data_IF_748205975001
#
_entry.id   IF_748205975001
#
_cell.length_a   1.000
_cell.length_b   1.000
_cell.length_c   1.000
_cell.angle_alpha   90.00
_cell.angle_beta   90.00
_cell.angle_gamma   90.00
#
_symmetry.space_group_name_H-M   'P 1'
#
loop_
_entity.id
_entity.type
_entity.pdbx_description
1 polymer ?
#
# COMPACT_ATOMS: atom_id res chain seq x y z
N UNK A 1 8.65 -39.56 9.56
CA UNK A 1 7.29 -38.17 10.28
C UNK A 1 8.53 -37.61 11.07
N UNK A 2 9.61 -38.06 11.71
CA UNK A 2 10.64 -37.36 12.39
C UNK A 2 11.12 -36.44 10.82
N UNK A 3 11.82 -36.93 10.21
CA UNK A 3 12.43 -35.78 9.10
C UNK A 3 11.52 -35.05 8.40
N UNK A 4 10.26 -34.88 8.27
CA UNK A 4 9.21 -34.07 7.57
C UNK A 4 9.29 -33.01 8.64
N UNK A 5 8.64 -33.64 9.54
CA UNK A 5 8.28 -32.24 10.58
C UNK A 5 8.98 -32.08 12.07
N UNK A 6 8.88 -31.12 12.21
CA UNK A 6 9.21 -30.56 13.24
C UNK A 6 8.64 -30.69 15.02
N UNK A 7 9.48 -31.94 15.38
CA UNK A 7 9.16 -32.12 17.00
C UNK A 7 9.32 -31.53 17.49
N UNK A 8 9.35 -31.56 19.05
CA UNK A 8 9.25 -31.04 20.33
C UNK A 8 10.79 -31.78 20.69
N UNK A 9 11.36 -31.46 21.05
CA UNK A 9 12.85 -32.80 21.02
C UNK A 9 13.26 -33.15 22.18
N UNK A 10 12.13 -32.94 23.40
CA UNK A 10 12.22 -33.58 24.61
C UNK A 10 11.17 -34.40 24.42
N UNK A 11 9.90 -33.98 23.92
CA UNK A 11 8.95 -35.05 23.20
C UNK A 11 8.35 -35.34 22.01
N UNK A 12 8.98 -35.70 21.65
CA UNK A 12 8.31 -36.21 19.49
C UNK A 12 7.83 -36.66 19.33
N UNK A 13 6.92 -37.23 20.36
CA UNK A 13 5.65 -37.61 19.83
C UNK A 13 4.77 -36.53 19.30
N UNK A 14 4.84 -35.17 19.76
CA UNK A 14 4.24 -33.83 19.66
C UNK A 14 4.92 -33.21 18.95
N UNK A 15 4.69 -32.25 17.46
CA UNK A 15 4.61 -31.34 17.04
C UNK A 15 4.93 -30.01 17.25
N UNK A 16 5.90 -29.26 16.73
CA UNK A 16 6.29 -28.07 16.68
C UNK A 16 4.90 -27.37 15.89
N UNK A 17 4.05 -26.26 16.24
CA UNK A 17 3.03 -25.65 15.86
C UNK A 17 2.74 -24.29 15.50
N UNK A 18 4.22 -24.13 14.41
CA UNK A 18 4.27 -22.94 14.81
C UNK A 18 2.94 -22.07 13.19
N UNK A 19 2.68 -22.55 12.84
CA UNK A 19 1.86 -22.36 11.61
C UNK A 19 -0.08 -22.05 12.35
N UNK A 20 -0.36 -22.27 13.42
CA UNK A 20 -1.56 -22.86 14.27
C UNK A 20 -2.22 -23.61 13.72
N UNK A 21 -1.92 -24.43 12.66
CA UNK A 21 -2.79 -25.66 11.72
C UNK A 21 -2.29 -27.17 12.35
N UNK A 22 -1.15 -27.33 13.26
CA UNK A 22 -1.28 -28.58 14.32
C UNK A 22 0.14 -28.89 14.05
N UNK A 23 0.91 -28.86 12.66
CA UNK A 23 2.21 -29.11 12.14
C UNK A 23 3.21 -28.13 11.51
N UNK A 24 4.21 -28.01 11.47
CA UNK A 24 5.11 -27.62 10.75
C UNK A 24 6.24 -28.33 10.33
N UNK A 25 6.49 -28.03 9.12
CA UNK A 25 7.30 -28.88 7.87
C UNK A 25 9.10 -28.54 8.77
N UNK A 26 10.04 -29.32 8.60
CA UNK A 26 11.35 -29.11 8.93
C UNK A 26 12.23 -29.11 8.17
N UNK A 27 12.15 -27.64 7.36
CA UNK A 27 12.85 -26.91 6.29
C UNK A 27 14.77 -27.06 6.46
N UNK A 28 14.92 -27.75 7.80
CA UNK A 28 16.32 -27.82 8.32
C UNK A 28 16.75 -29.28 7.70
N UNK A 29 15.87 -29.57 7.38
CA UNK A 29 16.39 -31.38 6.79
C UNK A 29 16.21 -31.37 5.38
N UNK A 30 17.37 -32.22 5.00
CA UNK A 30 17.95 -31.54 3.21
C UNK A 30 16.47 -32.38 2.39
N UNK A 31 15.98 -33.53 2.49
CA UNK A 31 15.24 -34.39 2.02
C UNK A 31 13.77 -33.43 1.85
N UNK A 32 13.36 -32.56 2.91
CA UNK A 32 11.94 -31.22 2.70
C UNK A 32 12.71 -30.43 2.37
N UNK A 33 13.90 -29.67 2.41
CA UNK A 33 14.21 -28.55 1.64
C UNK A 33 14.30 -29.10 -0.10
N UNK A 34 14.54 -30.36 -0.51
CA UNK A 34 14.89 -30.59 -1.68
C UNK A 34 13.45 -30.64 -2.29
N UNK A 35 12.71 -31.40 -1.23
CA UNK A 35 11.06 -31.18 -1.56
C UNK A 35 10.58 -30.76 -1.98
N UNK A 36 10.46 -28.81 -1.23
CA UNK A 36 10.04 -27.88 -1.59
C UNK A 36 10.85 -27.03 -2.47
N UNK A 37 11.71 -27.29 -2.69
CA UNK A 37 12.82 -26.51 -3.63
C UNK A 37 12.32 -26.71 -5.09
N UNK A 38 12.44 -28.64 -5.56
CA UNK A 38 11.81 -29.21 -6.59
C UNK A 38 10.23 -28.72 -7.12
N UNK A 39 9.93 -28.89 -6.22
CA UNK A 39 8.10 -28.33 -6.09
C UNK A 39 8.03 -26.47 -6.79
N UNK A 40 8.73 -25.73 -6.13
CA UNK A 40 9.18 -24.36 -6.67
C UNK A 40 10.07 -24.66 -7.93
N UNK A 41 10.48 -25.52 -8.38
CA UNK A 41 11.18 -25.52 -9.85
C UNK A 41 10.13 -26.12 -10.81
N UNK A 42 9.83 -27.23 -10.14
CA UNK A 42 8.54 -27.90 -10.69
C UNK A 42 7.31 -26.63 -11.41
N UNK A 43 6.93 -25.69 -10.63
CA UNK A 43 5.98 -24.85 -10.81
C UNK A 43 6.51 -23.77 -12.13
N UNK A 44 7.26 -23.17 -11.87
CA UNK A 44 8.58 -22.66 -12.69
C UNK A 44 8.84 -22.70 -14.25
N UNK A 45 9.29 -24.21 -14.35
CA UNK A 45 9.92 -24.80 -15.69
C UNK A 45 8.31 -25.61 -15.90
N UNK A 46 7.74 -26.10 -15.64
CA UNK A 46 6.25 -27.05 -16.22
C UNK A 46 5.28 -26.37 -16.62
N UNK A 47 5.23 -25.49 -15.12
CA UNK A 47 3.47 -24.90 -15.00
C UNK A 47 3.72 -23.50 -15.34
N UNK A 48 5.03 -23.01 -15.93
CA UNK A 48 5.60 -21.46 -16.23
C UNK A 48 4.95 -20.62 -15.34
N UNK A 49 4.73 -20.74 -13.88
CA UNK A 49 4.91 -19.40 -13.06
C UNK A 49 5.61 -18.53 -12.88
N UNK A 50 5.33 -17.12 -12.99
CA UNK A 50 6.56 -15.96 -12.68
C UNK A 50 6.89 -15.68 -11.26
N UNK A 51 6.46 -16.16 -10.33
CA UNK A 51 6.69 -16.30 -8.66
C UNK A 51 5.89 -16.45 -8.08
N UNK A 52 6.26 -16.15 -6.93
CA UNK A 52 5.01 -17.27 -5.75
C UNK A 52 5.06 -16.04 -4.65
N UNK A 53 4.06 -16.26 -3.68
CA UNK A 53 3.86 -15.41 -2.39
C UNK A 53 3.69 -16.71 -1.23
N UNK A 54 4.35 -16.57 -0.87
CA UNK A 54 4.78 -17.50 0.48
C UNK A 54 3.77 -17.23 1.95
N UNK A 55 2.75 -18.11 1.94
CA UNK A 55 2.34 -18.35 3.13
C UNK A 55 2.79 -18.55 4.67
N UNK A 56 2.48 -17.61 5.64
CA UNK A 56 3.44 -17.84 6.93
C UNK A 56 4.92 -17.91 6.68
N UNK A 57 5.31 -16.63 5.87
CA UNK A 57 6.74 -17.17 5.05
C UNK A 57 7.91 -17.24 5.69
N UNK A 58 7.99 -16.69 7.45
CA UNK A 58 8.58 -17.13 8.31
C UNK A 58 8.89 -18.42 8.51
N UNK A 59 8.38 -19.29 8.63
CA UNK A 59 8.39 -20.59 8.53
C UNK A 59 9.18 -21.62 7.95
N UNK A 60 9.30 -20.81 6.54
CA UNK A 60 10.52 -21.19 5.78
C UNK A 60 12.38 -21.19 5.84
N UNK A 61 12.03 -19.86 6.92
CA UNK A 61 13.88 -19.67 7.36
C UNK A 61 14.05 -20.25 9.18
N UNK A 62 12.94 -20.96 9.14
CA UNK A 62 12.85 -21.52 10.81
C UNK A 62 13.99 -22.41 10.86
N UNK A 63 14.77 -22.44 11.46
CA UNK A 63 15.43 -23.59 12.20
C UNK A 63 15.76 -24.03 13.10
N UNK A 64 16.48 -24.45 13.98
CA UNK A 64 16.69 -25.23 15.09
C UNK A 64 16.23 -23.99 16.68
N UNK A 65 16.56 -22.81 15.71
CA UNK A 65 16.79 -22.12 16.91
C UNK A 65 15.82 -20.71 16.83
N UNK A 66 15.36 -20.77 15.72
CA UNK A 66 13.84 -20.05 15.27
C UNK A 66 14.41 -19.37 13.73
N UNK A 67 13.91 -17.95 13.48
CA UNK A 67 13.79 -17.97 12.03
C UNK A 67 15.68 -17.21 12.20
N UNK A 68 16.15 -17.53 10.74
CA UNK A 68 17.44 -17.25 10.56
C UNK A 68 17.27 -16.95 9.01
N UNK A 69 17.57 -15.30 8.71
CA UNK A 69 17.29 -14.85 7.63
C UNK A 69 18.87 -15.50 6.34
N UNK A 70 19.85 -16.42 6.84
CA UNK A 70 20.83 -17.10 6.38
C UNK A 70 20.10 -18.38 6.14
N UNK A 71 19.40 -19.06 6.51
CA UNK A 71 18.52 -20.39 6.62
C UNK A 71 18.99 -21.13 5.19
N UNK A 72 18.52 -22.17 5.24
CA UNK A 72 19.13 -23.17 4.20
C UNK A 72 18.53 -23.00 2.54
N UNK A 73 16.91 -22.63 3.31
CA UNK A 73 16.15 -22.43 2.53
C UNK A 73 16.30 -20.90 1.42
N UNK A 74 16.61 -19.79 1.96
CA UNK A 74 16.78 -18.48 1.56
C UNK A 74 18.05 -18.37 0.37
N UNK A 75 18.88 -19.46 1.36
CA UNK A 75 19.95 -19.77 0.43
C UNK A 75 19.82 -20.14 -0.60
N UNK A 76 19.16 -21.44 -1.05
CA UNK A 76 18.83 -21.92 -2.33
C UNK A 76 17.95 -21.28 -3.15
N UNK A 77 17.40 -20.43 -2.51
CA UNK A 77 16.22 -19.49 -3.50
C UNK A 77 17.29 -18.53 -3.87
N UNK A 78 17.95 -17.97 -3.06
CA UNK A 78 19.43 -16.67 -3.83
C UNK A 78 19.94 -17.40 -4.86
N UNK A 79 20.83 -18.91 -4.99
CA UNK A 79 21.70 -18.89 -5.59
C UNK A 79 20.84 -20.10 -6.91
N UNK A 80 19.76 -20.77 -7.03
CA UNK A 80 19.28 -21.65 -7.70
C UNK A 80 19.12 -21.05 -8.94
N UNK A 81 19.20 -21.32 -10.18
CA UNK A 81 19.53 -20.49 -11.49
C UNK A 81 17.73 -20.35 -11.60
N UNK A 82 17.20 -21.00 -11.29
CA UNK A 82 15.71 -21.14 -11.83
C UNK A 82 15.24 -20.38 -11.18
N UNK A 83 14.97 -20.77 -9.89
CA UNK A 83 14.45 -19.80 -8.46
C UNK A 83 15.25 -18.48 -8.45
N UNK A 84 16.20 -18.08 -9.01
CA UNK A 84 16.82 -16.40 -8.45
C UNK A 84 15.84 -15.69 -9.18
N UNK A 85 15.63 -15.83 -10.65
CA UNK A 85 14.53 -15.04 -11.72
C UNK A 85 13.19 -14.57 -11.31
N UNK A 86 12.79 -15.64 -10.34
CA UNK A 86 11.37 -15.46 -10.39
C UNK A 86 10.65 -14.11 -9.21
N UNK A 87 9.81 -13.70 -8.73
CA UNK A 87 8.73 -13.31 -7.82
C UNK A 87 8.78 -14.10 -6.47
N UNK A 88 9.39 -13.37 -5.71
CA UNK A 88 9.12 -14.06 -4.05
C UNK A 88 8.94 -12.75 -3.47
N UNK A 89 7.47 -13.31 -2.79
CA UNK A 89 6.39 -12.61 -1.76
C UNK A 89 6.64 -13.56 -0.49
N UNK A 90 6.76 -12.59 0.72
CA UNK A 90 6.82 -13.80 1.55
C UNK A 90 5.27 -12.76 2.58
N UNK A 91 4.94 -13.29 3.03
CA UNK A 91 4.00 -13.38 4.25
C UNK A 91 5.41 -13.32 5.68
N UNK A 92 5.73 -11.64 5.80
CA UNK A 92 7.29 -12.67 6.94
C UNK A 92 6.67 -12.22 8.37
N UNK A 93 5.40 -13.13 8.89
CA UNK A 93 5.28 -13.56 10.41
C UNK A 93 4.40 -15.36 10.22
N UNK A 94 4.88 -15.33 11.31
CA UNK A 94 4.04 -16.87 12.00
C UNK A 94 3.53 -16.45 13.21
N UNK A 95 2.86 -17.49 13.71
CA UNK A 95 2.34 -17.69 14.85
C UNK A 95 3.51 -18.16 15.82
N UNK A 96 4.01 -18.51 15.70
CA UNK A 96 5.61 -19.19 16.11
C UNK A 96 6.07 -18.29 17.42
N UNK A 97 7.19 -18.74 18.71
CA UNK A 97 7.78 -17.78 19.40
C UNK A 97 8.65 -16.62 17.94
N UNK A 98 8.39 -15.41 18.38
CA UNK A 98 9.74 -14.78 16.80
C UNK A 98 9.28 -14.70 15.95
N UNK A 99 7.48 -15.25 15.56
CA UNK A 99 7.16 -14.82 14.28
C UNK A 99 7.41 -13.64 13.89
N UNK A 100 7.19 -12.76 13.97
CA UNK A 100 7.32 -11.39 13.57
C UNK A 100 8.79 -11.13 12.32
N UNK A 101 8.95 -10.94 11.82
CA UNK A 101 10.33 -10.62 10.71
C UNK A 101 9.92 -9.90 9.83
N UNK A 102 9.12 -8.94 9.46
CA UNK A 102 8.81 -8.09 8.50
C UNK A 102 10.36 -6.67 8.40
N UNK A 103 10.89 -7.32 7.23
CA UNK A 103 11.80 -6.38 6.75
C UNK A 103 13.14 -7.10 7.03
N UNK A 104 12.89 -8.58 7.51
CA UNK A 104 14.19 -9.19 7.83
C UNK A 104 14.12 -10.35 6.84
N UNK A 105 13.71 -10.57 5.61
CA UNK A 105 14.04 -11.20 4.33
C UNK A 105 15.18 -10.53 3.76
N UNK A 106 15.94 -11.42 3.03
CA UNK A 106 16.78 -11.07 2.20
C UNK A 106 16.89 -10.17 0.82
N UNK A 107 17.57 -9.66 0.39
CA UNK A 107 17.13 -9.09 -1.06
C UNK A 107 16.83 -9.76 -1.94
N UNK A 108 15.90 -9.70 -3.17
CA UNK A 108 15.50 -10.02 -3.91
C UNK A 108 14.13 -11.12 -2.93
N UNK A 109 13.89 -10.47 -2.47
CA UNK A 109 12.47 -11.06 -1.54
C UNK A 109 11.38 -9.55 -1.15
N UNK A 110 10.27 -9.48 -1.85
CA UNK A 110 9.29 -8.43 -1.37
C UNK A 110 8.57 -9.35 -0.04
N UNK A 111 7.70 -8.63 0.39
CA UNK A 111 7.17 -8.28 1.81
C UNK A 111 6.02 -8.24 2.00
N UNK A 112 4.99 -8.79 2.40
CA UNK A 112 3.67 -8.31 2.60
C UNK A 112 3.46 -6.97 3.63
N UNK A 113 3.39 -5.61 3.53
CA UNK A 113 3.44 -4.70 4.40
C UNK A 113 2.34 -4.45 5.03
N UNK A 114 2.20 -5.02 6.59
CA UNK A 114 0.79 -5.10 7.55
C UNK A 114 1.19 -3.56 7.97
N UNK A 115 2.36 -3.24 8.44
CA UNK A 115 2.15 -2.25 8.81
C UNK A 115 2.03 -0.55 7.96
N UNK A 116 1.57 -0.99 6.46
CA UNK A 116 1.73 -0.55 5.65
C UNK A 116 -0.15 -0.46 6.01
N UNK A 117 -0.81 -1.47 5.86
CA UNK A 117 -2.15 -1.67 5.64
C UNK A 117 -2.75 -1.14 7.40
N UNK A 118 -1.89 -1.44 8.19
CA UNK A 118 -2.73 -1.18 9.61
C UNK A 118 -2.71 0.40 9.66
N UNK A 119 -1.82 1.32 9.12
CA UNK A 119 -1.31 3.01 9.16
C UNK A 119 -2.27 3.20 8.45
N UNK A 120 -3.11 2.74 7.76
CA UNK A 120 -3.25 3.57 6.19
C UNK A 120 -4.65 3.33 7.06
N UNK A 121 -5.68 2.10 7.30
CA UNK A 121 -6.62 1.84 8.12
C UNK A 121 -6.84 3.18 8.98
N UNK A 122 -5.88 2.73 10.11
CA UNK A 122 -6.17 4.17 11.02
C UNK A 122 -6.01 5.44 10.86
N UNK A 123 -5.10 5.69 10.02
CA UNK A 123 -5.13 7.45 9.18
C UNK A 123 -6.67 7.73 8.53
N UNK A 124 -7.24 6.83 8.09
CA UNK A 124 -8.32 7.44 7.20
C UNK A 124 -9.32 7.20 8.16
N UNK A 125 -9.42 6.09 9.47
CA UNK A 125 -10.52 6.26 10.72
C UNK A 125 -10.10 7.31 11.34
N UNK A 126 -9.40 7.94 11.49
CA UNK A 126 -8.96 9.27 11.99
C UNK A 126 -7.76 8.92 13.32
N UNK A 127 -7.46 7.81 13.69
CA UNK A 127 -6.70 7.08 14.51
C UNK A 127 -5.49 6.89 14.77
N UNK A 128 -4.92 7.15 13.47
CA UNK A 128 -2.99 8.27 13.22
C UNK A 128 -2.89 8.86 12.71
N UNK A 129 -1.70 9.71 12.50
CA UNK A 129 -1.58 11.11 12.22
C UNK A 129 -0.45 11.23 11.15
N UNK A 130 -0.52 12.21 10.06
CA UNK A 130 0.15 12.43 9.28
C UNK A 130 2.04 11.47 9.58
N UNK A 131 2.58 12.15 11.01
CA UNK A 131 3.83 11.34 10.62
C UNK A 131 4.08 10.04 10.54
N UNK A 132 2.56 9.54 11.27
CA UNK A 132 2.86 7.58 10.89
C UNK A 132 2.51 7.54 9.41
N UNK A 133 2.06 7.98 8.97
CA UNK A 133 1.46 7.56 7.49
C UNK A 133 2.74 7.93 6.31
N UNK A 134 3.04 9.14 6.58
CA UNK A 134 4.12 9.64 5.71
C UNK A 134 5.29 8.53 5.37
N UNK A 135 6.15 7.92 6.34
CA UNK A 135 6.54 6.57 6.01
C UNK A 135 6.29 5.84 4.96
N UNK A 136 4.89 5.35 5.24
CA UNK A 136 4.05 4.48 4.49
C UNK A 136 4.26 5.15 2.66
N UNK A 137 3.90 6.25 2.56
CA UNK A 137 3.51 7.17 1.41
C UNK A 137 4.61 7.14 0.24
N UNK A 138 5.66 6.84 0.91
CA UNK A 138 7.11 7.10 0.10
C UNK A 138 8.04 5.58 -0.23
N UNK A 139 7.37 4.29 0.73
CA UNK A 139 8.09 3.28 0.02
C UNK A 139 8.22 2.45 1.59
N UNK A 140 7.90 3.04 2.66
CA UNK A 140 8.42 2.11 4.07
C UNK A 140 10.02 1.86 3.65
N UNK A 141 10.98 3.19 3.92
CA UNK A 141 12.42 3.49 3.98
C UNK A 141 12.56 2.66 5.24
N UNK A 142 11.93 3.38 6.27
CA UNK A 142 11.84 2.86 7.42
C UNK A 142 12.80 1.30 7.76
N UNK A 143 11.90 0.49 7.14
CA UNK A 143 11.75 -0.67 7.29
C UNK A 143 12.78 -1.42 6.11
N UNK A 144 12.17 -0.90 5.10
CA UNK A 144 13.25 -1.34 3.75
C UNK A 144 14.58 -1.25 3.30
N UNK A 145 14.43 0.16 3.40
CA UNK A 145 15.82 0.56 3.15
C UNK A 145 17.29 0.66 3.91
N UNK A 146 17.39 -0.66 3.79
CA UNK A 146 18.44 -1.60 4.27
C UNK A 146 19.04 -2.62 3.06
N UNK A 147 20.31 -3.15 3.26
CA UNK A 147 20.77 -4.39 2.62
C UNK A 147 21.04 -4.06 1.30
N UNK A 148 20.78 -2.91 0.56
CA UNK A 148 20.67 -2.89 -1.21
C UNK A 148 18.84 -3.31 -1.06
N UNK A 149 17.80 -3.35 -0.55
CA UNK A 149 16.50 -3.45 -0.70
C UNK A 149 16.09 -1.94 -1.80
N UNK A 150 14.80 -2.22 -2.25
CA UNK A 150 14.57 -1.51 -3.08
C UNK A 150 12.79 -1.14 -2.69
N UNK A 151 12.17 0.02 -3.00
CA UNK A 151 10.93 0.19 -2.77
C UNK A 151 9.89 -0.67 -2.91
N UNK A 152 10.44 -1.54 -3.85
CA UNK A 152 9.59 -3.13 -4.68
C UNK A 152 9.33 -4.09 -3.15
N UNK A 153 10.44 -3.65 -2.58
CA UNK A 153 10.20 -4.84 -1.70
C UNK A 153 8.97 -4.75 -0.61
N UNK A 154 8.37 -3.65 -0.52
CA UNK A 154 6.75 -3.28 -0.06
C UNK A 154 5.85 -3.81 -0.92
N UNK A 155 5.09 -4.94 -0.55
CA UNK A 155 3.52 -4.96 -0.96
C UNK A 155 3.01 -4.38 0.01
N UNK A 156 2.65 -3.35 -0.62
CA UNK A 156 1.47 -2.38 -0.09
C UNK A 156 0.29 -2.76 -0.31
N UNK A 157 -0.78 -3.02 0.53
CA UNK A 157 -1.88 -3.73 0.63
C UNK A 157 -3.22 -3.10 2.00
N UNK A 158 -4.29 -2.40 1.52
CA UNK A 158 -5.36 -2.16 2.08
C UNK A 158 -6.08 -3.42 2.86
N UNK A 159 -6.13 -4.60 1.90
CA UNK A 159 -7.22 -5.37 2.40
C UNK A 159 -6.60 -6.59 1.44
N UNK A 160 -7.00 -7.85 1.94
CA UNK A 160 -6.53 -8.99 1.24
C UNK A 160 -7.30 -9.84 1.55
N UNK A 161 -7.49 -11.38 1.31
CA UNK A 161 -7.89 -12.43 1.79
C UNK A 161 -8.48 -12.23 3.08
N UNK A 162 -7.24 -12.61 3.60
CA UNK A 162 -7.71 -12.07 5.12
C UNK A 162 -8.21 -10.95 5.81
N UNK A 163 -9.12 -11.26 6.38
CA UNK A 163 -9.91 -9.30 7.21
C UNK A 163 -11.26 -9.10 6.18
N UNK A 164 -11.27 -8.19 6.18
CA UNK A 164 -12.44 -7.29 5.59
C UNK A 164 -12.20 -7.07 4.36
N UNK A 165 -12.85 -7.54 3.11
CA UNK A 165 -12.91 -6.38 1.93
C UNK A 165 -13.12 -5.24 2.39
N UNK A 166 -12.52 -4.31 0.81
CA UNK A 166 -13.01 -2.62 1.58
C UNK A 166 -14.11 -2.07 1.41
N UNK A 167 -15.23 -2.80 0.92
CA UNK A 167 -16.45 -2.32 1.39
C UNK A 167 -17.01 -2.51 2.84
N UNK A 168 -16.41 -3.80 2.76
CA UNK A 168 -16.79 -4.53 4.89
C UNK A 168 -15.39 -3.23 5.53
N UNK A 169 -14.90 -3.44 5.36
CA UNK A 169 -14.08 -2.23 6.03
C UNK A 169 -14.59 -1.07 6.80
N UNK A 170 -15.35 -0.16 5.23
CA UNK A 170 -16.10 0.66 5.76
C UNK A 170 -17.67 0.94 6.04
N UNK A 171 -17.73 -0.20 6.00
CA UNK A 171 -19.39 -0.60 6.38
C UNK A 171 -19.36 -1.23 8.09
N UNK A 172 -18.39 -1.89 8.41
CA UNK A 172 -18.89 -2.84 9.94
C UNK A 172 -17.18 -2.18 10.96
N UNK A 173 -17.86 -2.11 11.61
CA UNK A 173 -16.88 -2.15 13.12
C UNK A 173 -16.75 -3.46 13.51
N UNK A 174 -17.59 -4.53 13.99
CA UNK A 174 -17.54 -5.77 14.10
C UNK A 174 -17.27 -6.60 13.15
N UNK A 175 -17.03 -8.31 13.19
CA UNK A 175 -16.77 -9.06 12.66
C UNK A 175 -18.30 -9.90 12.94
N UNK A 176 -18.40 -10.83 11.47
CA UNK A 176 -20.12 -11.54 11.51
C UNK A 176 -19.65 -12.73 10.67
N UNK A 177 -18.90 -13.55 11.88
CA UNK A 177 -18.20 -14.41 11.45
C UNK A 177 -19.65 -15.76 11.34
N UNK A 178 -20.91 -15.43 12.33
CA UNK A 178 -21.66 -16.87 12.58
C UNK A 178 -21.78 -17.86 11.35
N UNK A 179 -21.29 -17.71 10.01
CA UNK A 179 -21.71 -18.33 9.05
C UNK A 179 -20.55 -19.51 8.99
N UNK A 180 -19.69 -19.26 9.97
CA UNK A 180 -18.79 -20.12 10.03
C UNK A 180 -18.40 -21.30 10.86
N UNK A 181 -19.48 -21.18 11.75
CA UNK A 181 -20.00 -22.10 12.25
C UNK A 181 -18.99 -21.96 14.00
N UNK A 182 -18.32 -21.17 14.57
CA UNK A 182 -17.16 -20.92 15.05
C UNK A 182 -18.41 -20.19 16.97
N UNK A 183 -19.38 -19.84 16.62
CA UNK A 183 -19.92 -18.79 17.52
C UNK A 183 -19.14 -17.33 16.95
N UNK A 184 -18.64 -16.54 15.85
CA UNK A 184 -17.99 -15.56 15.81
C UNK A 184 -16.57 -15.86 16.44
N UNK A 185 -16.30 -16.81 17.06
CA UNK A 185 -14.82 -16.68 17.88
C UNK A 185 -13.68 -16.48 16.81
N UNK A 186 -13.62 -17.21 15.47
CA UNK A 186 -12.86 -17.08 14.79
C UNK A 186 -12.49 -15.93 13.89
N UNK A 187 -11.40 -15.54 12.89
CA UNK A 187 -11.12 -14.23 12.54
C UNK A 187 -10.73 -12.90 13.16
N UNK A 188 -9.85 -11.68 13.12
CA UNK A 188 -9.18 -10.99 13.52
C UNK A 188 -10.31 -10.14 14.17
N UNK A 189 -10.07 -9.75 15.55
CA UNK A 189 -10.89 -8.93 16.63
C UNK A 189 -10.24 -7.52 15.94
N UNK A 190 -9.49 -7.45 16.22
CA UNK A 190 -9.19 -5.41 15.54
C UNK A 190 -8.78 -5.59 14.17
N UNK A 191 -10.11 -5.27 13.43
CA UNK A 191 -9.87 -4.64 11.95
C UNK A 191 -9.80 -3.84 11.80
N UNK A 192 -9.23 -2.84 12.40
CA UNK A 192 -9.52 -1.21 12.30
C UNK A 192 -10.02 -0.66 11.02
N UNK A 193 -11.51 -1.09 11.31
CA UNK A 193 -12.41 -0.42 10.16
C UNK A 193 -13.13 0.66 10.98
N UNK A 194 -14.08 1.34 10.30
CA UNK A 194 -14.75 2.32 10.39
C UNK A 194 -16.19 2.38 10.06
N UNK A 195 -17.70 2.04 10.20
CA UNK A 195 -18.52 1.69 9.78
C UNK A 195 -19.24 3.00 9.27
N UNK A 196 -18.87 4.05 9.63
CA UNK A 196 -19.19 5.34 8.91
C UNK A 196 -20.59 5.79 9.68
N UNK A 197 -21.25 5.20 10.54
CA UNK A 197 -22.22 5.51 11.07
C UNK A 197 -23.37 4.38 11.10
N UNK A 198 -23.25 3.49 10.40
CA UNK A 198 -23.70 2.45 10.43
C UNK A 198 -23.44 1.59 10.49
N UNK A 199 -24.17 0.33 10.64
CA UNK A 199 -23.00 -1.33 11.05
C UNK A 199 -23.91 -1.97 9.51
N UNK A 200 -23.26 -2.10 8.45
CA UNK A 200 -23.52 -2.89 7.27
C UNK A 200 -24.38 -2.19 6.20
N UNK A 201 -25.31 -2.76 5.72
CA UNK A 201 -25.86 -2.01 4.65
C UNK A 201 -27.20 -0.92 5.50
N UNK A 202 -27.16 0.39 4.69
CA UNK A 202 -28.25 1.43 4.93
C UNK A 202 -28.55 2.41 3.76
N UNK A 203 -29.89 2.70 4.03
CA UNK A 203 -30.50 3.88 3.07
C UNK A 203 -29.81 5.02 3.55
N UNK A 204 -29.71 5.21 4.14
CA UNK A 204 -28.84 6.37 4.31
C UNK A 204 -27.68 7.02 3.70
N UNK A 205 -28.16 8.51 3.00
CA UNK A 205 -27.49 8.78 1.62
C UNK A 205 -26.30 9.29 2.09
N UNK A 206 -25.79 9.48 3.14
CA UNK A 206 -24.89 10.45 3.91
C UNK A 206 -23.68 9.49 4.05
N UNK A 207 -24.32 8.25 4.52
CA UNK A 207 -23.12 7.64 4.84
C UNK A 207 -22.77 6.28 3.96
N UNK A 208 -23.88 6.56 2.71
CA UNK A 208 -23.36 5.83 1.55
C UNK A 208 -22.14 6.51 1.13
N UNK A 209 -22.59 7.62 0.73
CA UNK A 209 -21.55 8.69 -0.06
C UNK A 209 -20.37 8.73 0.93
N UNK A 210 -20.24 8.88 2.22
CA UNK A 210 -18.67 8.43 2.94
C UNK A 210 -18.07 7.59 2.37
N UNK A 211 -18.86 6.24 2.62
CA UNK A 211 -18.40 5.23 2.30
C UNK A 211 -17.66 5.30 1.08
N UNK A 212 -18.58 5.53 0.15
CA UNK A 212 -17.77 5.58 -1.20
C UNK A 212 -16.24 6.57 -1.41
N UNK A 213 -16.20 7.67 -0.99
CA UNK A 213 -15.52 8.18 -0.35
C UNK A 213 -14.11 7.95 0.35
N UNK A 214 -14.22 7.05 1.35
CA UNK A 214 -13.27 6.37 1.97
C UNK A 214 -12.63 5.40 0.88
N UNK A 215 -13.51 4.62 0.28
CA UNK A 215 -13.21 3.28 -0.61
C UNK A 215 -12.02 4.23 -1.39
N UNK A 216 -12.65 4.98 -2.31
CA UNK A 216 -11.54 5.53 -3.31
C UNK A 216 -10.47 6.74 -2.43
N UNK A 217 -10.48 7.11 -1.15
CA UNK A 217 -9.25 7.38 0.10
C UNK A 217 -8.10 6.30 0.23
N UNK A 218 -8.89 5.36 0.30
CA UNK A 218 -8.13 4.06 0.51
C UNK A 218 -7.51 3.29 -0.67
N UNK A 219 -8.07 3.04 -2.13
CA UNK A 219 -7.52 3.12 -3.20
C UNK A 219 -6.91 3.85 -3.94
N UNK A 220 -6.91 5.71 -3.62
CA UNK A 220 -6.15 6.54 -3.90
C UNK A 220 -4.75 6.26 -3.48
N UNK A 221 -4.56 6.55 -1.90
CA UNK A 221 -3.43 6.10 -1.06
C UNK A 221 -2.69 4.67 -1.60
N UNK A 222 -3.13 3.72 -1.67
CA UNK A 222 -2.53 2.50 -2.07
C UNK A 222 -1.79 2.87 -3.47
N UNK A 223 -2.57 3.43 -4.26
CA UNK A 223 -2.22 3.30 -5.65
C UNK A 223 -0.79 4.62 -6.35
N UNK A 224 -1.27 5.74 -5.47
CA UNK A 224 -0.47 6.88 -5.51
C UNK A 224 1.06 6.29 -4.21
N UNK A 225 1.22 5.57 -3.67
CA UNK A 225 2.06 5.11 -2.31
C UNK A 225 3.43 4.31 -3.58
N UNK A 226 4.47 5.39 -2.75
CA UNK A 226 5.89 4.39 -3.43
C UNK A 226 5.72 2.87 -3.11
N UNK A 227 6.34 1.90 -3.71
CA UNK A 227 6.72 0.47 -3.78
C UNK A 227 5.03 -0.54 -4.51
N UNK A 228 4.91 -1.35 -4.31
CA UNK A 228 4.08 -2.10 -4.79
C UNK A 228 2.51 -2.80 -4.51
N UNK A 229 1.91 -2.13 -4.98
CA UNK A 229 0.42 -1.92 -4.50
C UNK A 229 -0.12 -3.63 -5.32
N UNK A 230 -1.19 -4.16 -3.65
CA UNK A 230 -1.36 -5.01 -4.32
C UNK A 230 -3.24 -4.88 -3.84
N UNK A 231 -3.84 -4.93 -5.11
CA UNK A 231 -5.42 -4.54 -4.71
C UNK A 231 -6.07 -6.27 -4.55
N UNK A 232 -6.92 -6.51 -3.43
CA UNK A 232 -7.93 -7.55 -4.08
C UNK A 232 -9.10 -7.59 -4.73
N UNK A 233 -9.18 -8.72 -5.29
CA UNK A 233 -10.24 -8.62 -6.20
C UNK A 233 -11.82 -8.45 -5.98
N UNK A 234 -12.15 -7.83 -6.08
CA UNK A 234 -13.61 -7.03 -6.43
C UNK A 234 -13.57 -6.13 -5.36
N UNK A 235 -12.74 -5.32 -4.91
CA UNK A 235 -12.59 -4.02 -4.25
C UNK A 235 -13.06 -3.21 -5.23
N UNK A 236 -12.57 -3.35 -6.58
CA UNK A 236 -13.06 -2.65 -7.49
C UNK A 236 -13.81 -1.60 -8.06
N UNK A 237 -15.37 -2.69 -7.34
CA UNK A 237 -16.52 -2.62 -7.30
C UNK A 237 -17.62 -2.50 -6.35
N UNK A 238 -16.15 -2.83 -4.80
CA UNK A 238 -16.99 -2.69 -3.50
C UNK A 238 -17.66 -4.63 -3.58
N UNK A 239 -16.81 -5.25 -4.01
CA UNK A 239 -17.18 -6.47 -3.02
C UNK A 239 -17.69 -6.86 -1.57
N UNK A 240 -18.41 -7.32 -1.06
CA UNK A 240 -18.67 -7.56 0.21
C UNK A 240 -18.61 -9.17 0.67
N UNK A 241 -18.34 -9.28 1.38
CA UNK A 241 -18.33 -10.56 2.54
C UNK A 241 -19.41 -10.64 3.94
N UNK A 242 -20.43 -9.53 3.65
CA UNK A 242 -21.29 -9.15 4.64
C UNK A 242 -20.24 -9.05 5.91
N UNK A 243 -19.55 -8.80 6.08
CA UNK A 243 -18.87 -8.40 7.64
C UNK A 243 -18.34 -9.75 8.13
N UNK A 244 -18.06 -10.72 7.42
CA UNK A 244 -17.01 -11.74 7.59
C UNK A 244 -16.21 -11.41 6.78
N UNK A 245 -15.08 -11.54 7.98
CA UNK A 245 -13.87 -11.14 7.88
C UNK A 245 -12.66 -12.69 8.08
N UNK A 246 -13.19 -13.54 7.89
CA UNK A 246 -12.57 -14.79 8.17
C UNK A 246 -13.34 -15.59 7.23
N UNK A 247 -13.67 -15.24 6.23
CA UNK A 247 -14.69 -16.52 4.76
C UNK A 247 -13.52 -17.58 4.58
N UNK A 248 -12.83 -18.38 5.19
CA UNK A 248 -12.10 -19.16 4.58
C UNK A 248 -13.02 -20.61 4.33
N UNK A 249 -14.01 -20.87 5.00
CA UNK A 249 -14.64 -21.81 4.74
C UNK A 249 -15.94 -21.35 4.10
N UNK A 250 -16.18 -20.40 3.32
CA UNK A 250 -17.68 -19.94 2.99
C UNK A 250 -16.89 -20.24 1.07
N UNK A 251 -17.27 -21.14 0.59
CA UNK A 251 -17.60 -21.49 -0.42
C UNK A 251 -19.18 -21.44 -1.11
N UNK A 252 -19.60 -20.15 -1.02
CA UNK A 252 -20.60 -19.76 -1.24
C UNK A 252 -20.62 -18.11 -1.60
N UNK A 253 -22.46 -17.66 -1.99
CA UNK A 253 -22.81 -16.12 -2.31
C UNK A 253 -21.59 -15.53 -1.09
N UNK A 254 -21.62 -15.41 -0.15
CA UNK A 254 -20.27 -14.76 0.49
C UNK A 254 -19.20 -14.63 0.04
N UNK A 255 -18.28 -15.62 -0.22
CA UNK A 255 -17.30 -15.14 -1.07
C UNK A 255 -16.88 -15.21 -2.44
N UNK A 256 -17.87 -15.73 -3.11
CA UNK A 256 -17.84 -15.14 -4.43
C UNK A 256 -17.75 -14.42 -5.03
N UNK A 257 -17.04 -13.91 -6.50
CA UNK A 257 -17.15 -12.76 -6.85
C UNK A 257 -18.44 -12.34 -7.79
N UNK A 258 -19.43 -11.29 -7.07
CA UNK A 258 -20.45 -10.94 -7.47
C UNK A 258 -20.32 -10.00 -8.56
N UNK A 259 -20.48 -10.25 -10.00
CA UNK A 259 -19.71 -9.21 -11.61
C UNK A 259 -21.05 -8.06 -10.94
N UNK A 260 -22.87 -8.56 -10.65
CA UNK A 260 -23.40 -7.64 -10.94
C UNK A 260 -23.27 -6.44 -10.22
N UNK A 261 -22.08 -6.37 -9.45
CA UNK A 261 -21.62 -5.33 -8.41
C UNK A 261 -20.73 -4.74 -9.33
N UNK A 262 -20.08 -4.91 -10.50
CA UNK A 262 -19.66 -4.04 -11.38
C UNK A 262 -20.37 -3.52 -12.66
N UNK A 263 -21.76 -3.59 -12.21
CA UNK A 263 -22.48 -3.28 -13.09
C UNK A 263 -22.75 -1.74 -12.82
N UNK A 264 -23.27 -1.90 -10.72
CA UNK A 264 -23.61 -1.10 -10.31
C UNK A 264 -22.68 -0.06 -9.80
N UNK A 265 -21.95 -0.43 -9.26
CA UNK A 265 -20.41 0.66 -8.92
C UNK A 265 -19.41 1.20 -10.00
N UNK A 266 -20.24 0.57 -11.62
CA UNK A 266 -19.37 1.18 -12.53
C UNK A 266 -18.40 2.63 -12.78
N UNK A 267 -19.01 3.60 -11.49
CA UNK A 267 -18.10 4.89 -10.80
C UNK A 267 -16.74 4.26 -10.17
N UNK A 268 -16.84 3.69 -9.05
CA UNK A 268 -15.47 2.82 -8.55
C UNK A 268 -15.13 2.12 -9.66
N UNK A 269 -15.28 1.13 -10.27
CA UNK A 269 -14.38 0.58 -11.25
C UNK A 269 -13.79 1.38 -12.30
N UNK A 270 -14.34 2.64 -12.45
CA UNK A 270 -13.60 3.70 -13.65
C UNK A 270 -12.60 4.47 -12.82
N UNK A 271 -12.61 4.82 -11.60
CA UNK A 271 -12.32 5.19 -10.38
C UNK A 271 -10.83 4.40 -10.37
N UNK A 272 -10.85 3.40 -10.35
CA UNK A 272 -9.63 2.80 -10.65
C UNK A 272 -8.64 2.37 -11.55
N UNK A 273 -9.75 2.42 -12.41
CA UNK A 273 -9.02 2.44 -13.92
C UNK A 273 -8.18 3.49 -14.17
N UNK A 274 -8.75 5.34 -13.75
CA UNK A 274 -8.12 6.54 -13.33
C UNK A 274 -6.94 6.02 -12.64
N UNK A 275 -7.14 5.82 -11.23
CA UNK A 275 -5.43 5.78 -10.48
C UNK A 275 -4.82 4.84 -11.14
N UNK A 276 -4.97 3.47 -11.76
CA UNK A 276 -3.75 2.69 -12.35
C UNK A 276 -3.46 3.38 -13.93
N UNK A 277 -4.02 4.00 -14.67
CA UNK A 277 -3.71 5.11 -16.01
C UNK A 277 -2.81 6.66 -15.44
N UNK A 278 -2.78 6.83 -14.14
CA UNK A 278 -2.13 7.81 -13.90
C UNK A 278 -0.58 7.01 -13.25
N UNK A 279 -0.87 5.74 -12.18
CA UNK A 279 0.49 4.98 -11.81
C UNK A 279 1.27 4.87 -13.28
N UNK A 280 0.70 4.51 -14.37
CA UNK A 280 1.34 3.74 -15.15
C UNK A 280 1.92 5.32 -15.99
N UNK A 281 1.53 6.44 -15.69
CA UNK A 281 1.51 7.37 -17.07
C UNK A 281 2.65 8.13 -16.40
N UNK A 282 2.73 8.16 -14.83
CA UNK A 282 3.43 9.28 -14.43
C UNK A 282 4.83 7.70 -13.53
N UNK A 283 6.04 7.80 -14.12
CA UNK A 283 7.04 7.15 -13.37
C UNK A 283 7.11 7.51 -11.56
N UNK A 284 7.45 9.26 -11.99
CA UNK A 284 7.36 9.55 -9.99
C UNK A 284 6.43 9.03 -8.77
N UNK A 285 5.63 7.86 -8.73
CA UNK A 285 4.54 7.62 -8.29
C UNK A 285 5.34 5.91 -8.33
N UNK A 286 5.63 5.49 -9.00
CA UNK A 286 6.69 4.67 -8.66
C UNK A 286 8.38 4.17 -8.85
N UNK A 287 8.61 4.69 -8.71
CA UNK A 287 10.44 5.20 -8.09
C UNK A 287 11.39 3.88 -7.58
N UNK A 288 12.01 3.75 -8.48
CA UNK A 288 12.55 2.47 -8.22
C UNK A 288 14.01 2.19 -6.81
N UNK A 289 14.09 3.64 -6.53
CA UNK A 289 14.99 4.10 -5.12
C UNK A 289 13.90 4.37 -4.02
N UNK A 290 14.27 4.58 -3.30
CA UNK A 290 13.72 5.23 -1.57
C UNK A 290 14.14 6.92 -1.88
N UNK A 291 12.99 7.65 -1.56
CA UNK A 291 12.98 8.71 -1.80
C UNK A 291 13.65 9.76 -0.23
N UNK A 292 14.62 10.82 -0.94
CA UNK A 292 14.83 11.79 -0.01
C UNK A 292 14.59 12.82 0.03
N UNK A 293 14.05 13.08 1.61
CA UNK A 293 13.83 14.47 2.32
C UNK A 293 15.14 15.74 2.32
N UNK A 294 16.03 14.62 2.08
CA UNK A 294 17.48 15.67 2.12
C UNK A 294 17.64 16.64 0.72
N UNK A 295 18.28 17.61 0.74
CA UNK A 295 18.59 18.29 -0.79
C UNK A 295 19.60 17.32 -1.64
N UNK A 296 19.56 16.89 -2.35
CA UNK A 296 20.53 16.89 -3.17
C UNK A 296 21.82 17.72 -3.97
N UNK A 297 22.48 17.94 -2.87
CA UNK A 297 23.57 19.34 -3.09
C UNK A 297 24.26 19.36 -4.76
N UNK A 298 24.05 18.06 -5.21
CA UNK A 298 24.61 18.12 -6.80
C UNK A 298 23.65 18.48 -7.57
N UNK A 299 22.08 18.93 -7.67
CA UNK A 299 21.39 19.07 -8.22
C UNK A 299 20.36 20.50 -7.68
N UNK A 300 20.88 20.68 -6.20
CA UNK A 300 20.13 21.26 -5.81
C UNK A 300 18.28 21.65 -5.16
N UNK A 301 17.77 19.79 -5.42
CA UNK A 301 16.33 19.72 -5.10
C UNK A 301 16.43 18.64 -4.31
N UNK A 302 15.18 18.76 -3.34
CA UNK A 302 15.02 17.40 -2.40
C UNK A 302 13.93 16.46 -3.45
N UNK A 303 14.09 15.12 -3.28
CA UNK A 303 12.83 14.60 -3.41
C UNK A 303 11.68 14.43 -3.30
N UNK A 304 11.66 14.30 -2.01
CA UNK A 304 10.25 14.49 -1.30
C UNK A 304 10.30 15.61 -0.35
N UNK A 305 9.25 16.44 -0.63
CA UNK A 305 8.67 17.94 0.30
C UNK A 305 8.02 17.66 1.02
N UNK A 306 7.82 17.46 2.71
CA UNK A 306 6.10 17.36 3.07
C UNK A 306 5.94 19.18 3.12
N UNK A 307 4.21 19.23 3.26
CA UNK A 307 3.70 20.46 3.06
C UNK A 307 2.26 20.84 4.13
N UNK A 308 2.65 21.47 4.75
CA UNK A 308 1.38 22.02 5.76
C UNK A 308 0.13 22.40 4.90
N UNK A 309 -0.54 22.58 5.64
CA UNK A 309 -2.02 23.20 4.83
C UNK A 309 -1.88 24.72 4.88
N UNK A 310 -0.93 25.81 4.90
CA UNK A 310 -0.66 26.98 4.43
C UNK A 310 0.33 26.91 3.23
N UNK A 311 0.86 25.83 2.78
CA UNK A 311 1.89 25.67 1.55
C UNK A 311 3.32 25.56 2.25
N UNK A 312 3.53 25.70 3.18
CA UNK A 312 5.17 26.00 3.87
C UNK A 312 5.49 24.08 4.21
N UNK A 313 7.02 24.50 4.33
CA UNK A 313 7.44 22.92 4.52
C UNK A 313 7.46 22.35 5.91
N UNK A 314 6.39 21.32 6.33
CA UNK A 314 6.38 21.01 7.49
C UNK A 314 7.52 20.40 8.37
N UNK A 315 7.18 21.23 9.94
CA UNK A 315 8.64 21.05 11.09
C UNK A 315 8.06 20.23 11.47
N UNK A 316 9.21 19.54 12.92
CA UNK A 316 8.54 18.54 13.52
C UNK A 316 7.21 19.00 14.05
N UNK A 317 6.69 19.85 14.73
CA UNK A 317 5.68 20.28 15.68
C UNK A 317 4.30 20.14 14.98
N UNK A 318 4.43 20.56 13.09
CA UNK A 318 3.45 19.96 12.61
C UNK A 318 2.72 18.62 12.27
N UNK A 319 3.59 17.76 12.51
CA UNK A 319 3.07 16.29 12.67
C UNK A 319 2.23 15.94 13.23
N UNK A 320 2.32 16.47 14.74
CA UNK A 320 1.69 16.21 16.16
C UNK A 320 0.62 17.06 16.52
N UNK A 321 0.31 18.63 15.53
CA UNK A 321 -0.50 19.14 16.21
C UNK A 321 -1.31 19.50 15.09
N UNK A 322 -1.20 18.97 13.56
CA UNK A 322 -1.91 19.71 12.78
C UNK A 322 -2.13 18.31 11.64
N UNK A 323 -1.29 16.82 11.75
CA UNK A 323 -0.90 15.71 11.06
C UNK A 323 -1.72 15.40 10.31
N UNK A 324 -3.59 15.97 10.73
CA UNK A 324 -4.86 15.19 9.62
C UNK A 324 -4.18 15.57 8.47
N UNK A 325 -3.91 17.00 8.25
CA UNK A 325 -4.14 17.28 6.39
C UNK A 325 -2.78 17.89 6.04
N UNK A 326 -1.85 17.47 5.10
CA UNK A 326 -0.83 17.55 4.92
C UNK A 326 -0.09 17.29 3.38
N UNK A 327 0.61 17.60 2.26
CA UNK A 327 0.72 17.35 1.23
C UNK A 327 2.11 16.95 1.31
N UNK A 328 2.56 15.89 0.32
CA UNK A 328 3.50 15.22 -0.32
C UNK A 328 4.10 15.79 -2.08
N UNK A 329 5.02 16.85 -1.46
CA UNK A 329 5.22 17.27 -3.21
C UNK A 329 6.44 16.57 -3.55
N UNK A 330 6.45 15.47 -4.81
CA UNK A 330 7.40 14.95 -5.46
C UNK A 330 8.22 15.67 -6.61
N UNK A 331 9.32 16.12 -6.11
CA UNK A 331 9.89 16.78 -7.43
C UNK A 331 10.38 16.34 -8.63
N UNK A 332 9.66 16.26 -9.63
CA UNK A 332 10.47 15.73 -11.03
C UNK A 332 11.62 15.59 -11.39
N UNK A 333 12.49 16.90 -11.18
CA UNK A 333 14.09 17.61 -11.08
C UNK A 333 14.45 16.17 -10.51
N UNK A 334 14.29 15.65 -9.61
CA UNK A 334 14.94 14.57 -8.80
C UNK A 334 15.28 13.87 -9.30
N UNK A 335 17.06 12.95 -8.94
CA UNK A 335 17.56 11.90 -10.08
C UNK A 335 16.89 10.65 -9.78
N UNK A 336 16.16 9.95 -11.32
CA UNK A 336 16.01 8.83 -11.05
C UNK A 336 16.52 7.78 -10.99
N UNK A 337 17.87 7.49 -11.56
CA UNK A 337 18.52 6.64 -11.83
C UNK A 337 20.26 6.67 -10.09
N UNK A 338 20.84 5.62 -10.82
CA UNK A 338 22.01 5.77 -9.44
C UNK A 338 22.73 6.80 -10.56
N UNK A 339 22.76 7.53 -11.62
CA UNK A 339 23.55 8.31 -12.21
C UNK A 339 23.11 9.96 -11.76
N UNK A 340 24.20 10.65 -11.62
CA UNK A 340 24.20 12.01 -11.03
C UNK A 340 23.73 12.68 -11.76
N UNK A 341 21.91 13.27 -12.41
CA UNK A 341 21.66 13.90 -13.63
C UNK A 341 19.99 13.84 -13.18
N UNK A 342 20.16 15.48 -13.61
CA UNK A 342 19.08 16.06 -13.19
C UNK A 342 17.86 14.86 -13.63
N UNK A 343 16.95 15.08 -12.94
CA UNK A 343 15.39 13.79 -13.73
C UNK A 343 14.38 15.00 -14.50
N UNK A 344 13.45 14.53 -15.14
CA UNK A 344 12.97 14.99 -16.10
C UNK A 344 11.51 14.36 -15.86
N UNK A 345 10.94 13.95 -14.73
CA UNK A 345 9.91 13.39 -14.22
C UNK A 345 8.49 14.97 -14.70
N UNK A 346 7.30 14.53 -14.92
CA UNK A 346 6.72 15.40 -13.72
C UNK A 346 6.35 15.84 -12.18
N UNK A 347 6.53 17.09 -11.80
CA UNK A 347 6.42 17.31 -10.37
C UNK A 347 4.91 17.16 -9.92
N UNK A 348 4.95 16.40 -9.24
CA UNK A 348 3.19 15.93 -7.92
C UNK A 348 3.23 16.82 -7.27
N UNK A 349 1.89 16.91 -6.51
CA UNK A 349 1.22 17.03 -5.26
C UNK A 349 0.36 16.15 -5.05
N UNK A 350 0.46 14.82 -3.64
CA UNK A 350 -0.84 14.40 -3.33
C UNK A 350 -0.88 14.86 -1.95
N UNK A 351 -2.36 15.77 -1.86
CA UNK A 351 -2.43 16.38 -0.25
C UNK A 351 -3.64 15.34 0.08
N UNK A 352 -3.53 15.05 1.08
CA UNK A 352 -4.22 13.82 2.30
C UNK A 352 -5.11 14.63 3.56
N UNK A 353 -6.01 14.53 3.37
CA UNK A 353 -6.86 15.06 4.41
C UNK A 353 -7.59 14.05 5.53
N UNK A 354 -7.57 13.43 6.61
CA UNK A 354 -8.36 12.85 7.35
C UNK A 354 -9.13 13.54 8.42
N UNK A 355 -9.23 15.00 8.41
CA UNK A 355 -9.90 15.49 9.36
C UNK A 355 -11.41 15.73 8.69
N UNK A 356 -12.02 15.78 9.54
CA UNK A 356 -13.41 15.19 9.77
C UNK A 356 -14.55 16.76 8.72
N UNK A 357 -13.67 17.98 8.47
CA UNK A 357 -14.23 19.36 8.21
C UNK A 357 -12.88 19.82 7.36
N UNK A 358 -13.39 20.24 6.18
CA UNK A 358 -12.78 21.23 5.17
C UNK A 358 -11.41 22.24 5.66
N UNK A 359 -10.50 21.37 4.90
CA UNK A 359 -9.85 22.34 5.26
C UNK A 359 -8.55 23.47 4.25
N UNK A 360 -8.74 24.75 4.73
CA UNK A 360 -8.19 25.86 3.40
C UNK A 360 -6.57 25.16 3.48
N UNK A 361 -5.97 24.94 1.88
CA UNK A 361 -4.99 24.20 1.81
C UNK A 361 -4.10 25.68 0.62
N UNK A 362 -2.99 26.06 1.10
CA UNK A 362 -2.50 26.82 0.54
C UNK A 362 -1.36 26.02 -0.34
N UNK A 363 -1.76 26.20 -1.77
CA UNK A 363 -0.82 25.45 -3.02
C UNK A 363 0.39 26.09 -3.15
N UNK A 364 1.69 24.92 -2.88
CA UNK A 364 2.83 25.43 -2.93
C UNK A 364 3.43 26.28 -4.17
N UNK A 365 4.26 27.31 -3.77
CA UNK A 365 5.34 27.31 -5.34
C UNK A 365 6.34 25.86 -5.59
N UNK A 366 6.23 25.68 -6.73
CA UNK A 366 7.02 24.54 -6.88
C UNK A 366 7.62 24.80 -8.34
N UNK A 367 9.18 23.81 -8.60
CA UNK A 367 9.87 24.26 -9.83
C UNK A 367 10.54 25.30 -10.06
N UNK A 368 11.73 25.61 -11.14
CA UNK A 368 12.50 26.72 -11.31
C UNK A 368 11.92 28.12 -11.38
N UNK A 369 11.23 28.10 -11.55
CA UNK A 369 10.15 29.59 -11.82
C UNK A 369 8.81 29.58 -11.74
N UNK A 370 8.78 29.93 -10.11
CA UNK A 370 7.58 29.74 -9.28
C UNK A 370 6.72 30.71 -10.17
N UNK A 371 6.49 31.77 -10.49
CA UNK A 371 5.65 33.07 -11.07
C UNK A 371 4.79 31.93 -12.09
N UNK A 372 5.62 31.38 -12.74
CA UNK A 372 4.71 30.79 -13.99
C UNK A 372 4.32 28.69 -13.50
N UNK A 373 4.63 28.82 -12.24
CA UNK A 373 3.75 27.51 -11.51
C UNK A 373 2.37 27.75 -11.91
N UNK A 374 1.93 26.63 -12.56
CA UNK A 374 0.51 26.27 -12.49
C UNK A 374 0.28 24.58 -12.06
N UNK A 375 -0.76 24.12 -10.97
CA UNK A 375 -1.22 23.27 -10.94
C UNK A 375 -2.33 23.19 -11.54
N UNK A 376 -2.84 22.05 -12.26
CA UNK A 376 -3.82 20.87 -12.59
C UNK A 376 -4.23 20.19 -11.86
N UNK A 377 -5.24 20.07 -11.26
CA UNK A 377 -5.91 18.93 -10.51
C UNK A 377 -6.42 17.74 -11.41
N UNK A 378 -5.73 16.18 -10.83
CA UNK A 378 -5.94 15.06 -11.61
C UNK A 378 -7.09 14.57 -10.79
N UNK A 379 -6.87 14.09 -9.63
CA UNK A 379 -7.57 13.08 -8.92
C UNK A 379 -8.53 14.20 -7.46
N UNK A 380 -9.30 14.16 -7.37
CA UNK A 380 -10.17 14.29 -5.85
C UNK A 380 -10.96 13.45 -5.55
N UNK A 381 -10.46 12.71 -4.45
CA UNK A 381 -11.81 11.54 -4.20
C UNK A 381 -13.30 11.87 -3.86
N UNK A 382 -12.97 12.76 -3.65
CA UNK A 382 -14.66 13.73 -3.43
C UNK A 382 -15.50 13.19 -4.50
N UNK A 383 -14.97 13.07 -5.76
CA UNK A 383 -16.03 13.23 -6.54
C UNK A 383 -15.91 11.38 -7.52
N UNK A 384 -16.85 10.93 -7.89
CA UNK A 384 -16.85 9.49 -8.24
C UNK A 384 -15.95 9.08 -9.35
N UNK A 385 -16.30 9.98 -10.52
CA UNK A 385 -15.47 10.11 -11.44
C UNK A 385 -14.55 11.28 -11.82
N UNK A 386 -13.42 11.13 -12.36
CA UNK A 386 -12.57 11.84 -12.05
C UNK A 386 -12.47 13.51 -12.95
N UNK A 387 -12.00 14.51 -12.64
CA UNK A 387 -11.90 15.69 -12.93
C UNK A 387 -11.89 16.19 -14.06
N UNK A 388 -12.83 16.84 -15.19
CA UNK A 388 -12.62 17.41 -16.41
C UNK A 388 -11.08 18.20 -16.38
N UNK A 389 -10.31 17.45 -17.23
CA UNK A 389 -9.19 18.65 -17.48
C UNK A 389 -8.91 20.18 -17.67
N UNK A 390 -10.20 20.43 -18.19
CA UNK A 390 -9.95 21.96 -19.04
C UNK A 390 -10.53 23.08 -17.60
N UNK A 391 -10.95 22.63 -16.74
CA UNK A 391 -11.44 24.05 -15.69
C UNK A 391 -11.06 24.16 -14.84
N UNK A 392 -9.54 23.42 -14.25
CA UNK A 392 -8.97 23.29 -13.07
C UNK A 392 -7.13 23.57 -12.73
N UNK A 393 -7.01 24.74 -13.60
CA UNK A 393 -5.56 25.09 -13.40
C UNK A 393 -5.82 25.96 -11.87
N UNK A 394 -4.80 26.23 -11.35
CA UNK A 394 -4.27 26.87 -10.05
C UNK A 394 -3.11 27.64 -10.30
N UNK A 395 -2.87 28.62 -9.71
CA UNK A 395 -1.59 29.12 -9.31
C UNK A 395 -0.95 28.81 -8.38
N UNK A 396 0.31 29.13 -7.94
CA UNK A 396 0.69 28.71 -6.77
C UNK A 396 0.52 29.97 -6.17
N UNK A 397 -0.08 29.70 -4.47
CA UNK A 397 -0.12 30.87 -3.31
C UNK A 397 -2.00 31.06 -3.34
N UNK A 398 -2.59 29.93 -4.86
CA UNK A 398 -4.01 30.16 -4.51
C UNK A 398 -4.47 28.69 -3.27
N UNK A 399 -5.15 29.28 -2.75
CA UNK A 399 -6.41 28.13 -1.90
C UNK A 399 -6.90 27.51 -2.21
N UNK A 400 -6.83 26.24 -2.29
CA UNK A 400 -8.22 25.10 -2.32
C UNK A 400 -8.80 24.62 -0.75
N UNK A 401 -10.03 24.82 -1.01
CA UNK A 401 -10.63 23.95 0.06
C UNK A 401 -10.65 22.41 -0.13
N UNK A 402 -9.83 21.65 0.83
CA UNK A 402 -9.62 20.36 0.63
C UNK A 402 -10.52 19.97 1.84
N UNK A 403 -12.03 19.01 0.79
CA UNK A 403 -12.87 18.38 1.58
C UNK A 403 -12.66 17.73 2.66
N UNK A 404 -13.60 17.05 4.03
CA UNK A 404 -13.13 16.55 4.74
C UNK A 404 -13.03 14.83 4.22
N UNK A 405 -12.43 14.63 4.81
CA UNK A 405 -11.82 13.24 4.53
C UNK A 405 -11.39 13.02 2.79
N UNK A 406 -10.44 13.70 2.09
CA UNK A 406 -10.12 13.29 1.04
C UNK A 406 -8.89 13.42 0.83
N UNK A 407 -8.65 13.10 -0.76
CA UNK A 407 -7.31 12.69 -1.11
C UNK A 407 -7.01 13.34 -2.66
N UNK A 408 -6.33 14.46 -2.76
CA UNK A 408 -5.77 15.34 -3.81
C UNK A 408 -4.67 14.63 -4.64
N UNK A 409 -4.68 14.48 -5.85
CA UNK A 409 -3.35 14.93 -6.72
C UNK A 409 -3.55 16.00 -7.79
N UNK A 410 -2.38 16.65 -7.59
CA UNK A 410 -2.17 17.95 -8.38
C UNK A 410 -0.38 17.31 -9.38
N UNK A 411 -0.80 17.87 -10.74
CA UNK A 411 0.36 18.17 -11.53
C UNK A 411 0.85 19.02 -11.44
N UNK A 412 2.16 19.29 -11.45
CA UNK A 412 2.64 20.76 -11.94
C UNK A 412 2.94 21.30 -13.32
N UNK A 413 2.89 22.06 -13.65
CA UNK A 413 2.75 22.85 -15.48
C UNK A 413 3.07 24.18 -15.64
N UNK A 414 4.17 23.72 -16.13
CA UNK A 414 4.70 25.17 -16.81
C UNK A 414 4.38 26.21 -17.44
N UNK A 415 3.85 27.15 -16.98
CA UNK A 415 2.82 27.97 -18.71
C UNK A 415 3.64 27.98 -19.53
N UNK A 416 3.33 27.44 -20.69
CA UNK A 416 4.73 28.15 -21.91
C UNK A 416 4.49 29.99 -21.82
N UNK A 417 4.94 30.68 -21.77
CA UNK A 417 5.42 31.67 -22.09
C UNK A 417 4.17 32.80 -22.44
N UNK A 418 3.62 33.65 -21.47
CA UNK A 418 2.86 34.94 -21.65
C UNK A 418 3.91 35.80 -22.63
N UNK A 419 3.49 36.78 -24.05
CA UNK A 419 4.03 36.80 -25.22
C UNK A 419 5.69 37.65 -25.10
N UNK A 420 6.39 37.17 -25.48
CA UNK A 420 7.69 38.70 -25.46
C UNK A 420 6.95 39.61 -26.04
N UNK A 421 7.48 40.75 -25.56
CA UNK A 421 6.81 41.58 -25.33
C UNK A 421 7.13 42.57 -26.89
N UNK A 422 5.79 43.36 -27.52
CA UNK A 422 6.04 44.03 -28.58
C UNK A 422 7.29 44.87 -28.53
N UNK A 423 7.40 45.19 -29.85
CA UNK A 423 8.93 46.29 -30.26
C UNK A 423 7.53 46.88 -31.31
N UNK A 424 6.91 47.84 -31.47
CA UNK A 424 6.94 48.72 -31.80
C UNK A 424 8.22 50.06 -31.71
N UNK A 425 8.95 50.16 -32.53
CA UNK A 425 9.35 51.22 -33.09
C UNK A 425 10.15 51.33 -34.06
#
# INVERSE_FOLDING_TARGET
NASYYRLIPEQKRYYINDTGTGNTLNLSHPRVIQMVTDSLRYWVQEMHVDGFRFDLGTILAREPNGFDYRSGFLKICSQDPVLAGVKLIAEPWDCGPGGYQMGEFPPGWAEWNDKYRDTVRDYWRGEATGGALAPRLYGSADIFDRYGRRPQASINFVTAHDGFTLNDLVSYNERHNEANGEENRDGHAHNRSWNCGAEGPTEDAAVNELRGRQMRNFLATLLLSQGTPMLLAGDEFARTQRGNNNAYCQDNKISWVDWTLAELNLAQVRFVQSLTALRRRYPILRRNRFLSTVVNEAIGVKEVTWVNPTGAEMRDEDWDNGGRCFGMLLDGRAQVTGIKQRGQDATMLLIVNSHHDVVPFTLPAAGDDEALARWTLLLDTQFAEPAQAAVNEYAAGDVYAVTARSLLLFKLKLSPEAPLWSEQR
#
